data_IF_700347014760
#
_entry.id   IF_700347014760
#
_cell.length_a   1.000
_cell.length_b   1.000
_cell.length_c   1.000
_cell.angle_alpha   90.00
_cell.angle_beta   90.00
_cell.angle_gamma   90.00
#
_symmetry.space_group_name_H-M   'P 1'
#
loop_
_entity.id
_entity.type
_entity.pdbx_description
1 polymer ?
#
# COMPACT_ATOMS: atom_id res chain seq x y z
N UNK A 1 -1.55 21.00 6.20
CA UNK A 1 -1.48 20.34 6.06
C UNK A 1 -1.08 19.54 7.40
N UNK A 2 -1.71 18.73 8.00
CA UNK A 2 -1.80 18.15 9.12
C UNK A 2 -0.34 17.49 9.11
N UNK A 3 0.36 17.29 9.91
CA UNK A 3 1.33 16.13 10.39
C UNK A 3 1.13 15.00 9.91
N UNK A 4 0.00 14.65 10.30
CA UNK A 4 -0.29 13.36 10.46
C UNK A 4 -0.14 12.83 8.49
N UNK A 5 -0.69 14.01 7.72
CA UNK A 5 -0.96 13.31 6.05
C UNK A 5 0.47 12.91 5.93
N UNK A 6 1.57 13.68 6.22
CA UNK A 6 2.98 13.46 5.63
C UNK A 6 3.43 12.37 6.52
N UNK A 7 3.20 11.82 7.27
CA UNK A 7 3.50 10.68 7.87
C UNK A 7 3.06 9.38 7.14
N UNK A 8 1.54 9.48 6.98
CA UNK A 8 0.90 8.56 6.27
C UNK A 8 1.10 8.41 4.90
N UNK A 9 1.98 9.56 4.47
CA UNK A 9 2.19 9.84 2.72
C UNK A 9 3.69 9.09 2.85
N UNK A 10 4.78 9.26 3.92
CA UNK A 10 5.94 8.56 3.99
C UNK A 10 5.98 7.18 4.03
N UNK A 11 4.78 6.50 4.88
CA UNK A 11 4.56 5.37 5.05
C UNK A 11 4.29 4.91 3.80
N UNK A 12 3.54 4.99 3.00
CA UNK A 12 3.14 4.54 2.25
C UNK A 12 3.90 4.60 1.01
N UNK A 13 5.07 5.73 0.86
CA UNK A 13 6.18 5.47 -0.41
C UNK A 13 7.16 4.21 -0.06
N UNK A 14 7.28 4.19 1.90
CA UNK A 14 8.29 3.12 1.81
C UNK A 14 7.66 1.52 1.62
N UNK A 15 6.18 1.88 1.82
CA UNK A 15 5.84 0.44 1.84
C UNK A 15 5.77 -0.28 0.06
N UNK A 16 5.42 0.94 -0.70
CA UNK A 16 5.60 0.42 -2.21
C UNK A 16 7.18 -0.04 -2.82
N UNK A 17 8.05 1.15 -1.85
CA UNK A 17 9.35 0.18 -2.07
C UNK A 17 9.99 -0.97 -1.88
N UNK A 18 9.28 -1.46 -0.99
CA UNK A 18 9.59 -2.28 0.08
C UNK A 18 8.71 -3.70 -1.08
N UNK A 19 7.66 -3.32 -1.33
CA UNK A 19 6.98 -4.39 -2.58
C UNK A 19 7.72 -4.75 -3.42
N UNK A 20 8.05 -3.78 -3.99
CA UNK A 20 9.07 -3.48 -5.50
C UNK A 20 10.25 -4.64 -4.63
N UNK A 21 10.86 -4.49 -3.70
CA UNK A 21 12.24 -5.01 -3.45
C UNK A 21 11.65 -6.83 -3.42
N UNK A 22 10.55 -6.84 -2.62
CA UNK A 22 10.12 -7.93 -2.42
C UNK A 22 9.53 -8.50 -3.73
N UNK A 23 9.12 -8.07 -4.67
CA UNK A 23 8.52 -9.11 -5.75
C UNK A 23 9.71 -9.23 -6.99
N UNK A 24 10.99 -8.19 -6.67
CA UNK A 24 12.20 -8.56 -7.10
C UNK A 24 12.93 -10.02 -7.04
N UNK A 25 12.77 -10.19 -4.90
CA UNK A 25 13.44 -11.19 -4.44
C UNK A 25 13.12 -12.08 -4.82
N UNK A 26 11.70 -12.11 -5.12
CA UNK A 26 10.39 -13.03 -5.17
C UNK A 26 10.55 -13.95 -6.68
N UNK A 27 11.14 -13.04 -7.70
CA UNK A 27 11.49 -13.40 -8.69
C UNK A 27 12.66 -14.30 -9.03
N UNK A 28 13.49 -13.50 -8.96
CA UNK A 28 14.85 -14.13 -8.03
C UNK A 28 14.95 -15.65 -7.53
N UNK A 29 14.09 -15.48 -6.50
CA UNK A 29 13.72 -17.26 -5.69
C UNK A 29 13.24 -17.91 -7.11
N UNK A 30 12.15 -17.51 -7.89
CA UNK A 30 11.23 -18.42 -8.70
C UNK A 30 12.48 -18.86 -9.42
N UNK A 31 13.26 -18.00 -10.06
CA UNK A 31 14.47 -18.23 -10.99
C UNK A 31 14.99 -19.53 -10.68
N UNK A 32 15.53 -19.90 -9.14
CA UNK A 32 16.42 -20.37 -8.29
C UNK A 32 15.52 -21.86 -7.99
N UNK A 33 14.07 -21.80 -7.97
CA UNK A 33 13.89 -22.87 -7.48
C UNK A 33 13.74 -23.50 -9.33
N UNK A 34 13.32 -22.94 -10.00
CA UNK A 34 13.05 -23.73 -11.47
C UNK A 34 14.73 -24.78 -11.88
N UNK A 35 15.22 -23.99 -11.50
CA UNK A 35 17.03 -24.28 -11.74
C UNK A 35 17.35 -25.26 -10.69
N UNK A 36 17.24 -25.68 -9.76
CA UNK A 36 17.40 -26.41 -8.40
C UNK A 36 16.88 -27.76 -8.66
N UNK A 37 17.65 -28.91 -7.96
CA UNK A 37 17.36 -30.27 -8.22
C UNK A 37 16.03 -30.41 -7.10
N UNK A 38 15.30 -31.17 -7.05
CA UNK A 38 14.01 -32.07 -6.40
C UNK A 38 14.05 -31.71 -4.97
N UNK A 39 15.23 -32.07 -4.01
CA UNK A 39 15.03 -31.77 -2.91
C UNK A 39 15.42 -30.39 -2.36
N UNK A 40 16.27 -29.11 -2.99
CA UNK A 40 16.34 -27.97 -3.20
C UNK A 40 14.79 -27.04 -3.42
N UNK A 41 14.28 -27.00 -4.43
CA UNK A 41 12.45 -27.17 -4.65
C UNK A 41 11.97 -26.67 -3.45
N UNK A 42 11.98 -28.24 -2.68
CA UNK A 42 11.23 -28.09 -1.55
C UNK A 42 11.32 -26.97 -0.75
N UNK A 43 12.45 -26.11 -0.58
CA UNK A 43 12.89 -25.39 -0.41
C UNK A 43 12.75 -23.79 -0.57
N UNK A 44 12.72 -23.49 -2.19
CA UNK A 44 12.66 -22.80 -2.55
C UNK A 44 10.97 -22.72 -2.66
N UNK A 45 10.22 -23.45 -2.72
CA UNK A 45 8.46 -23.14 -2.86
C UNK A 45 8.50 -22.55 -1.21
N UNK A 46 8.97 -23.62 -0.46
CA UNK A 46 8.21 -22.94 0.96
C UNK A 46 8.71 -21.29 1.04
N UNK A 47 10.04 -20.79 0.26
CA UNK A 47 10.67 -19.17 0.65
C UNK A 47 9.52 -19.00 -0.22
N UNK A 48 9.04 -18.95 -1.38
CA UNK A 48 8.35 -18.30 -2.19
C UNK A 48 6.81 -17.96 -2.19
N UNK A 49 6.34 -19.04 -0.89
CA UNK A 49 5.15 -18.81 0.10
C UNK A 49 5.55 -17.66 1.23
N UNK A 50 6.44 -17.58 1.27
CA UNK A 50 6.35 -16.66 2.51
C UNK A 50 6.51 -15.06 1.85
N UNK A 51 7.29 -15.00 0.46
CA UNK A 51 7.38 -14.03 -0.11
C UNK A 51 6.04 -13.39 -0.89
N UNK A 52 5.42 -14.24 -1.20
CA UNK A 52 3.47 -14.32 -2.01
C UNK A 52 2.96 -13.44 -1.00
N UNK A 53 3.28 -14.24 0.41
CA UNK A 53 2.54 -14.00 1.87
C UNK A 53 2.63 -12.25 2.13
N UNK A 54 3.87 -11.85 1.99
CA UNK A 54 4.55 -10.72 2.36
C UNK A 54 4.02 -9.67 1.34
N UNK A 55 3.79 -10.02 0.05
CA UNK A 55 3.91 -9.21 -0.93
C UNK A 55 2.19 -8.88 -0.61
N UNK A 56 1.19 -9.85 -0.31
CA UNK A 56 -0.02 -9.35 -0.02
C UNK A 56 0.19 -8.28 0.33
N UNK A 57 0.37 -9.35 1.93
CA UNK A 57 0.24 -8.22 3.12
C UNK A 57 0.77 -6.53 2.97
N UNK A 58 2.04 -6.48 2.42
CA UNK A 58 2.30 -5.28 1.70
C UNK A 58 1.53 -4.43 0.88
N UNK A 59 0.75 -5.31 0.11
CA UNK A 59 -0.07 -4.80 -1.24
C UNK A 59 -1.27 -4.34 -0.23
N UNK A 60 -2.05 -5.04 1.23
CA UNK A 60 -3.19 -5.06 1.82
C UNK A 60 -3.06 -3.30 2.63
N UNK A 61 -2.00 -3.45 3.14
CA UNK A 61 -1.68 -2.63 3.91
C UNK A 61 -1.61 -1.18 3.07
N UNK A 62 -1.02 -0.99 1.74
CA UNK A 62 -1.09 0.00 0.56
C UNK A 62 -2.55 0.77 0.36
N UNK A 63 -3.25 -0.52 0.11
CA UNK A 63 -4.54 -0.24 -0.33
C UNK A 63 -5.42 0.38 1.30
N UNK A 64 -4.84 -0.15 2.45
CA UNK A 64 -5.70 0.60 3.51
C UNK A 64 -4.88 2.15 3.36
N UNK A 65 -3.86 2.72 3.39
CA UNK A 65 -3.25 4.26 3.69
C UNK A 65 -4.10 4.79 2.62
N UNK A 66 -3.78 4.14 1.43
CA UNK A 66 -5.01 4.56 0.10
C UNK A 66 -6.16 5.10 0.88
N UNK A 67 -6.49 4.04 1.45
CA UNK A 67 -8.47 4.73 1.61
C UNK A 67 -8.54 5.43 2.48
N UNK A 68 -7.47 5.67 3.71
CA UNK A 68 -7.34 6.46 4.45
C UNK A 68 -7.33 7.99 4.30
N UNK A 69 -6.81 7.98 2.80
CA UNK A 69 -6.08 9.26 2.19
C UNK A 69 -7.37 9.69 1.31
N UNK A 70 -7.50 8.69 0.97
CA UNK A 70 -9.46 9.01 0.36
C UNK A 70 -10.41 9.53 1.03
N UNK A 71 -10.41 8.59 2.42
CA UNK A 71 -11.35 9.38 2.86
C UNK A 71 -11.31 10.83 3.62
N UNK A 72 -10.05 11.19 4.02
CA UNK A 72 -9.62 11.86 4.72
C UNK A 72 -9.73 13.43 3.27
N UNK A 73 -9.88 13.58 2.14
CA UNK A 73 -9.83 14.40 1.46
C UNK A 73 -11.28 14.03 1.10
N UNK A 74 -12.21 13.32 1.22
CA UNK A 74 -13.98 13.56 0.65
C UNK A 74 -14.30 14.23 2.25
N UNK A 75 -13.31 14.18 3.63
CA UNK A 75 -14.12 14.72 4.65
C UNK A 75 -14.02 16.11 4.51
N UNK A 76 -12.53 16.94 3.78
CA UNK A 76 -12.26 18.20 3.36
C UNK A 76 -13.12 18.61 2.48
N UNK A 77 -13.38 18.22 1.45
CA UNK A 77 -14.45 18.20 0.56
C UNK A 77 -15.63 18.42 0.79
N UNK A 78 -16.33 17.24 1.55
CA UNK A 78 -17.18 18.00 2.51
C UNK A 78 -17.63 18.85 3.14
N UNK A 79 -16.63 19.36 4.20
CA UNK A 79 -16.97 20.17 4.99
C UNK A 79 -16.88 21.62 4.13
N UNK A 80 -15.53 22.01 3.25
CA UNK A 80 -15.68 22.75 2.26
C UNK A 80 -17.19 22.94 1.19
N UNK A 81 -17.70 22.11 1.12
CA UNK A 81 -19.19 22.28 0.19
C UNK A 81 -20.33 23.03 1.53
N UNK A 82 -20.28 22.45 2.42
CA UNK A 82 -20.83 22.67 3.49
C UNK A 82 -20.64 24.05 3.99
N UNK A 83 -19.60 24.49 3.77
CA UNK A 83 -18.96 26.44 4.46
C UNK A 83 -19.68 26.68 3.08
N UNK A 84 -19.96 26.69 1.60
CA UNK A 84 -20.22 27.01 0.70
C UNK A 84 -22.01 27.22 0.82
N UNK A 85 -21.77 26.12 1.08
CA UNK A 85 -24.40 26.12 1.40
C UNK A 85 -24.42 27.34 2.18
N UNK A 86 -24.00 27.35 3.65
CA UNK A 86 -23.85 28.47 4.38
C UNK A 86 -23.51 29.76 4.14
N UNK A 87 -22.46 29.77 3.31
CA UNK A 87 -22.40 31.10 2.92
C UNK A 87 -23.29 31.53 2.01
N UNK A 88 -24.32 30.84 0.86
CA UNK A 88 -25.19 31.22 0.62
C UNK A 88 -26.48 31.63 0.51
N UNK A 89 -26.23 30.95 1.88
CA UNK A 89 -28.14 30.91 2.41
C UNK A 89 -27.68 32.54 3.31
N UNK A 90 -26.55 33.13 3.97
CA UNK A 90 -26.39 34.16 4.48
C UNK A 90 -26.38 35.75 3.87
N UNK A 91 -26.25 34.94 2.29
CA UNK A 91 -26.17 36.56 1.59
C UNK A 91 -27.35 36.89 1.36
N UNK A 92 -28.75 36.14 1.17
CA UNK A 92 -29.72 35.87 1.08
C UNK A 92 -30.36 37.02 1.90
#
# INVERSE_FOLDING_TARGET
MSSMDWIVWEMLEKLKADKKILSRVRDEARVLCETSDEDSKQYWKGLLRGYDRQIIWTQNNIDKLNSMIAEEQRSDEAYHDDIRLLRGMTHE
#
